data_IF_042095114203
#
_entry.id   IF_042095114203
#
_cell.length_a   1.000
_cell.length_b   1.000
_cell.length_c   1.000
_cell.angle_alpha   90.00
_cell.angle_beta   90.00
_cell.angle_gamma   90.00
#
_symmetry.space_group_name_H-M   'P 1'
#
loop_
_entity.id
_entity.type
_entity.pdbx_description
1 polymer ?
#
# COMPACT_ATOMS: atom_id res chain seq x y z
N UNK A 1 -69.55 48.72 10.42
CA UNK A 1 -68.48 47.50 10.60
C UNK A 1 -67.14 47.90 11.20
N UNK A 2 -66.71 47.36 12.60
CA UNK A 2 -65.52 47.67 13.39
C UNK A 2 -64.64 47.56 12.13
N UNK A 3 -63.20 48.33 12.35
CA UNK A 3 -62.24 48.09 11.72
C UNK A 3 -61.47 46.34 11.88
N UNK A 4 -60.74 46.04 10.95
CA UNK A 4 -60.11 44.54 11.04
C UNK A 4 -58.98 44.43 12.57
N UNK A 5 -59.19 44.19 13.30
CA UNK A 5 -57.79 43.90 14.22
C UNK A 5 -56.72 43.85 13.46
N UNK A 6 -55.45 44.41 13.93
CA UNK A 6 -54.11 44.04 13.77
C UNK A 6 -53.66 42.68 13.76
N UNK A 7 -52.45 42.25 13.29
CA UNK A 7 -52.22 40.90 12.99
C UNK A 7 -51.43 40.73 14.54
N UNK A 8 -51.44 39.49 15.14
CA UNK A 8 -50.51 39.31 16.22
C UNK A 8 -49.13 39.80 15.92
N UNK A 9 -48.11 39.85 17.09
CA UNK A 9 -46.82 39.74 16.75
C UNK A 9 -46.44 38.74 16.49
N UNK A 10 -45.05 38.50 15.72
CA UNK A 10 -44.30 37.44 15.72
C UNK A 10 -43.64 36.56 16.93
N UNK A 11 -43.72 35.50 16.86
CA UNK A 11 -43.23 34.26 17.96
C UNK A 11 -41.84 34.92 18.50
N UNK A 12 -41.62 35.35 19.53
CA UNK A 12 -39.86 35.58 19.97
C UNK A 12 -39.03 34.15 19.30
N UNK A 13 -37.92 34.65 18.75
CA UNK A 13 -37.06 33.40 18.95
C UNK A 13 -36.51 33.25 20.33
N UNK A 14 -36.28 31.70 20.24
CA UNK A 14 -35.90 31.46 21.35
C UNK A 14 -34.33 31.94 21.82
N UNK A 15 -33.28 31.94 22.93
CA UNK A 15 -32.20 32.20 22.88
C UNK A 15 -31.04 31.43 22.27
N UNK A 16 -30.23 31.54 21.53
CA UNK A 16 -28.95 31.01 21.24
C UNK A 16 -28.28 30.23 22.07
N UNK A 17 -28.33 28.62 22.02
CA UNK A 17 -27.52 27.90 22.85
C UNK A 17 -25.56 28.69 22.80
N UNK A 18 -24.81 28.96 24.19
CA UNK A 18 -23.32 29.10 23.36
C UNK A 18 -22.74 28.04 22.36
N UNK A 19 -21.85 28.47 21.67
CA UNK A 19 -21.03 27.48 21.29
C UNK A 19 -20.36 26.39 22.08
N UNK A 20 -20.18 25.19 21.84
CA UNK A 20 -19.13 24.40 22.41
C UNK A 20 -17.87 24.93 22.41
N UNK A 21 -16.64 24.73 23.50
CA UNK A 21 -15.09 25.39 23.12
C UNK A 21 -14.69 24.14 21.84
N UNK A 22 -14.26 25.01 21.04
CA UNK A 22 -13.59 24.49 19.65
C UNK A 22 -12.33 23.30 20.75
N UNK A 23 -12.41 22.30 19.66
CA UNK A 23 -11.72 20.48 20.00
C UNK A 23 -10.29 21.45 19.54
N UNK A 24 -9.08 21.46 20.38
CA UNK A 24 -8.06 21.66 20.11
C UNK A 24 -7.34 20.57 18.62
N UNK A 25 -6.18 21.80 18.10
CA UNK A 25 -6.07 20.80 16.71
C UNK A 25 -5.21 19.81 16.42
N UNK A 26 -5.84 18.56 16.03
CA UNK A 26 -5.41 17.55 16.18
C UNK A 26 -3.54 17.65 16.15
N UNK A 27 -2.98 16.25 16.53
CA UNK A 27 -1.37 16.47 16.49
C UNK A 27 -1.19 16.68 14.35
N UNK A 28 -0.08 16.92 14.30
CA UNK A 28 0.54 16.70 12.61
C UNK A 28 0.32 14.98 12.23
N UNK A 29 -0.26 15.13 11.37
CA UNK A 29 -0.66 13.27 11.01
C UNK A 29 1.00 13.39 10.29
N UNK A 30 1.86 11.58 10.63
CA UNK A 30 2.77 11.81 9.80
C UNK A 30 2.39 11.84 8.44
N UNK A 31 3.45 11.80 7.65
CA UNK A 31 3.27 11.94 6.09
C UNK A 31 2.24 11.00 5.35
N UNK A 32 1.15 11.44 5.60
CA UNK A 32 0.57 10.20 4.18
C UNK A 32 1.15 10.28 3.35
N UNK A 33 1.98 8.69 3.45
CA UNK A 33 2.45 8.00 1.53
C UNK A 33 1.10 8.29 0.63
N UNK A 34 0.70 8.78 -0.20
CA UNK A 34 0.06 8.87 -1.39
C UNK A 34 -0.13 7.67 -1.67
N UNK A 35 -1.23 6.86 -1.03
CA UNK A 35 -2.14 5.60 -1.68
C UNK A 35 -2.54 5.65 -3.41
N UNK A 36 -1.90 5.28 -4.01
CA UNK A 36 -2.11 4.48 -5.05
C UNK A 36 -2.82 3.72 -6.06
N UNK A 37 -4.08 3.22 -6.65
CA UNK A 37 -4.48 2.78 -6.94
C UNK A 37 -4.11 2.64 -8.93
N UNK A 38 -3.13 1.54 -8.91
CA UNK A 38 -2.33 1.69 -10.53
C UNK A 38 -3.53 0.49 -10.73
N UNK A 39 -3.93 0.56 -12.05
CA UNK A 39 -4.45 -0.32 -13.06
C UNK A 39 -3.30 -1.20 -13.43
N UNK A 40 -3.94 -2.46 -13.52
CA UNK A 40 -2.85 -3.50 -13.98
C UNK A 40 -3.60 -4.21 -15.09
N UNK A 41 -4.98 -4.19 -15.13
CA UNK A 41 -5.86 -4.96 -16.71
C UNK A 41 -7.12 -4.07 -16.31
N UNK A 42 -7.72 -4.02 -17.75
CA UNK A 42 -8.83 -3.39 -18.46
C UNK A 42 -9.25 -4.28 -19.47
N UNK A 43 -10.61 -4.93 -19.25
CA UNK A 43 -10.78 -5.89 -20.44
C UNK A 43 -12.72 -5.09 -20.70
N UNK A 44 -12.80 -4.78 -21.80
CA UNK A 44 -14.04 -4.45 -22.32
C UNK A 44 -14.65 -5.26 -23.48
N UNK A 45 -16.22 -5.50 -23.21
CA UNK A 45 -16.58 -6.29 -23.98
C UNK A 45 -16.80 -5.46 -25.11
N UNK A 46 -16.20 -5.49 -26.66
CA UNK A 46 -16.24 -4.90 -27.38
C UNK A 46 -16.96 -5.78 -28.74
N UNK A 47 -18.03 -5.43 -29.66
CA UNK A 47 -18.49 -5.86 -30.72
C UNK A 47 -17.68 -7.03 -31.51
N UNK A 48 -18.27 -8.11 -32.05
CA UNK A 48 -17.01 -9.39 -31.87
C UNK A 48 -16.69 -9.98 -31.18
N UNK A 49 -15.21 -10.79 -31.52
CA UNK A 49 -14.28 -11.42 -30.53
C UNK A 49 -12.85 -10.80 -30.53
N UNK A 50 -12.53 -9.85 -30.58
CA UNK A 50 -11.51 -8.97 -30.83
C UNK A 50 -11.01 -8.56 -29.35
N UNK A 51 -11.95 -8.49 -28.44
CA UNK A 51 -12.36 -8.29 -26.67
C UNK A 51 -11.75 -9.78 -26.56
N UNK A 52 -11.56 -10.39 -26.64
CA UNK A 52 -10.50 -12.15 -26.23
C UNK A 52 -9.16 -12.04 -25.73
N UNK A 53 -8.80 -12.45 -24.71
CA UNK A 53 -7.13 -12.60 -24.46
C UNK A 53 -7.04 -13.65 -25.49
N UNK A 54 -5.99 -13.59 -25.76
CA UNK A 54 -5.05 -14.95 -26.19
C UNK A 54 -4.63 -15.68 -25.08
N UNK A 55 -4.06 -16.99 -24.89
CA UNK A 55 -3.74 -17.60 -24.37
C UNK A 55 -2.22 -16.76 -23.27
N UNK A 56 -1.70 -16.87 -22.37
CA UNK A 56 -0.69 -16.36 -21.50
C UNK A 56 -0.75 -14.47 -21.79
N UNK A 57 -1.10 -14.16 -22.51
CA UNK A 57 -1.35 -12.69 -22.83
C UNK A 57 -1.71 -11.37 -22.09
N UNK A 58 -0.49 -11.55 -21.27
CA UNK A 58 0.00 -10.87 -19.75
C UNK A 58 -0.09 -9.49 -20.40
N UNK A 59 0.32 -8.66 -20.90
CA UNK A 59 0.75 -7.41 -21.67
C UNK A 59 0.14 -7.43 -23.02
N UNK A 60 -0.82 -6.18 -23.25
CA UNK A 60 -1.69 -5.44 -23.96
C UNK A 60 -1.57 -4.33 -23.96
N UNK A 61 -0.90 -3.68 -24.69
CA UNK A 61 -1.50 -1.66 -24.79
C UNK A 61 -0.71 -1.18 -23.43
N UNK A 62 0.33 -1.89 -23.01
CA UNK A 62 0.88 -1.18 -21.45
C UNK A 62 1.23 0.35 -21.48
N UNK A 63 1.58 0.87 -22.98
CA UNK A 63 1.87 2.40 -23.50
C UNK A 63 0.24 3.38 -22.95
N UNK A 64 -0.60 2.41 -23.06
CA UNK A 64 -1.87 2.94 -23.42
C UNK A 64 -3.01 2.80 -22.18
N UNK A 65 -2.59 3.45 -21.04
CA UNK A 65 -3.94 2.83 -19.86
C UNK A 65 -5.20 2.72 -20.19
N UNK A 66 -5.63 4.07 -20.91
CA UNK A 66 -7.25 4.26 -21.06
C UNK A 66 -7.52 3.27 -22.66
N UNK A 67 -6.64 2.36 -23.23
CA UNK A 67 -7.27 1.47 -24.18
C UNK A 67 -8.45 0.54 -23.28
N UNK A 68 -9.72 0.10 -24.16
CA UNK A 68 -10.39 -0.88 -23.66
C UNK A 68 -9.96 -1.86 -22.93
N UNK A 69 -8.87 -2.43 -24.22
CA UNK A 69 -8.22 -3.59 -23.80
C UNK A 69 -6.91 -3.29 -23.37
N UNK A 70 -6.53 -3.16 -22.05
CA UNK A 70 -5.04 -3.01 -21.41
C UNK A 70 -4.95 -4.17 -19.98
N UNK A 71 -3.37 -4.24 -20.48
CA UNK A 71 -2.81 -5.24 -19.19
C UNK A 71 -1.89 -5.42 -19.20
N UNK A 72 -1.31 -5.25 -18.04
CA UNK A 72 0.24 -5.15 -17.52
C UNK A 72 0.41 -6.23 -16.41
N UNK A 73 -0.06 -7.43 -16.52
CA UNK A 73 -0.17 -8.34 -15.14
C UNK A 73 1.30 -8.84 -15.12
N UNK A 74 1.75 -8.60 -16.39
CA UNK A 74 3.44 -9.12 -16.03
C UNK A 74 4.25 -8.38 -15.50
N UNK A 75 3.56 -7.43 -14.97
CA UNK A 75 4.37 -6.42 -13.67
C UNK A 75 4.00 -6.32 -12.54
N UNK A 76 3.04 -7.23 -12.08
CA UNK A 76 2.44 -7.42 -10.85
C UNK A 76 3.64 -7.28 -9.67
N UNK A 77 4.65 -8.39 -9.59
CA UNK A 77 5.85 -8.38 -9.11
C UNK A 77 6.39 -7.19 -8.22
N UNK A 78 6.22 -5.65 -9.44
CA UNK A 78 6.54 -4.29 -8.93
C UNK A 78 5.39 -3.54 -7.79
N UNK A 79 4.68 -4.77 -7.57
CA UNK A 79 2.97 -3.58 -6.91
C UNK A 79 3.20 -4.36 -5.15
N UNK A 80 4.32 -5.33 -4.90
CA UNK A 80 4.32 -6.04 -3.63
C UNK A 80 4.13 -4.94 -2.79
N UNK A 81 3.70 -4.68 -1.43
CA UNK A 81 4.19 -3.79 -0.29
C UNK A 81 5.29 -4.57 0.91
N UNK A 82 5.54 -3.58 1.84
CA UNK A 82 6.14 -4.28 2.25
C UNK A 82 6.39 -5.57 3.06
N UNK A 83 5.15 -6.47 3.05
CA UNK A 83 5.09 -7.88 3.43
C UNK A 83 5.30 -8.73 2.47
N UNK A 84 5.63 -8.16 1.23
CA UNK A 84 5.39 -9.06 0.03
C UNK A 84 4.00 -10.07 -0.43
N UNK A 85 3.13 -8.98 0.00
CA UNK A 85 1.48 -9.11 -0.54
C UNK A 85 1.45 -8.19 -1.39
N UNK A 86 0.56 -8.27 -2.63
CA UNK A 86 0.12 -7.26 -3.11
C UNK A 86 -1.50 -6.91 -2.32
N UNK A 87 -2.11 -5.86 -2.42
CA UNK A 87 -3.02 -5.71 -2.29
C UNK A 87 -3.66 -5.33 -3.67
N UNK A 88 -5.27 -6.08 -3.68
CA UNK A 88 -5.45 -6.05 -5.23
C UNK A 88 -7.13 -5.56 -4.85
N UNK A 89 -7.86 -4.55 -5.86
CA UNK A 89 -9.07 -4.27 -6.09
C UNK A 89 -9.61 -4.72 -7.36
N UNK A 90 -10.97 -5.41 -7.61
CA UNK A 90 -11.46 -5.94 -8.97
C UNK A 90 -12.60 -5.06 -8.93
N UNK A 91 -13.26 -4.19 -10.18
CA UNK A 91 -13.82 -3.66 -10.42
C UNK A 91 -14.93 -4.14 -11.69
N UNK A 92 -15.99 -3.67 -11.67
CA UNK A 92 -16.87 -3.87 -12.89
C UNK A 92 -17.56 -2.65 -13.26
N UNK A 93 -16.89 -1.86 -14.07
CA UNK A 93 -16.97 -0.49 -14.36
C UNK A 93 -18.73 -0.69 -15.34
N UNK A 94 -19.62 0.01 -15.37
CA UNK A 94 -21.05 0.30 -16.11
C UNK A 94 -21.80 -0.49 -15.39
N UNK A 95 -21.49 -1.62 -14.07
CA UNK A 95 -22.66 -2.22 -13.49
C UNK A 95 -22.66 -1.80 -12.44
N UNK A 96 -23.89 -1.99 -11.45
CA UNK A 96 -24.52 -1.83 -9.81
C UNK A 96 -23.45 -2.42 -9.19
N UNK A 97 -22.75 -3.77 -9.00
CA UNK A 97 -21.84 -4.45 -8.59
C UNK A 97 -20.37 -4.21 -7.31
N UNK A 98 -20.69 -3.89 -6.29
CA UNK A 98 -19.52 -3.42 -5.59
C UNK A 98 -18.38 -4.20 -5.77
N UNK A 99 -17.08 -3.40 -5.97
CA UNK A 99 -15.76 -3.66 -5.93
C UNK A 99 -15.45 -4.86 -4.87
N UNK A 100 -14.06 -5.61 -5.29
CA UNK A 100 -13.90 -6.40 -4.11
C UNK A 100 -12.18 -5.81 -4.03
N UNK A 101 -12.10 -5.99 -2.76
CA UNK A 101 -10.36 -5.80 -2.18
C UNK A 101 -9.77 -6.68 -1.28
N UNK A 102 -8.66 -6.91 -1.50
CA UNK A 102 -8.40 -8.05 -0.51
C UNK A 102 -6.80 -8.47 -0.76
N UNK A 103 -5.95 -8.74 0.08
CA UNK A 103 -4.31 -9.02 -0.26
C UNK A 103 -4.18 -10.54 -0.24
N UNK A 104 -3.15 -10.76 -1.20
CA UNK A 104 -2.96 -11.62 -1.47
C UNK A 104 -1.44 -12.22 -1.61
N UNK A 105 -0.80 -13.28 -1.36
CA UNK A 105 0.77 -13.37 -1.72
C UNK A 105 1.78 -13.74 -2.80
N UNK A 106 0.49 -14.98 -3.68
CA UNK A 106 0.55 -15.50 -4.22
C UNK A 106 0.18 -14.49 -6.09
N UNK A 107 1.37 -14.93 -6.80
CA UNK A 107 1.23 -14.03 -7.85
C UNK A 107 0.52 -15.25 -8.83
N UNK A 108 -0.72 -14.29 -9.33
CA UNK A 108 -1.33 -15.77 -10.16
C UNK A 108 -0.99 -15.78 -11.61
N UNK A 109 0.10 -14.71 -12.14
CA UNK A 109 1.00 -14.94 -13.50
C UNK A 109 1.71 -15.73 -13.35
N UNK A 110 2.96 -16.33 -12.45
CA UNK A 110 3.77 -17.38 -12.12
C UNK A 110 3.38 -18.56 -11.75
N UNK A 111 2.10 -18.98 -11.48
CA UNK A 111 1.72 -19.84 -11.24
C UNK A 111 1.71 -20.79 -12.45
N UNK A 112 2.18 -22.34 -12.11
CA UNK A 112 2.82 -23.13 -13.28
C UNK A 112 1.04 -24.28 -13.64
N UNK A 113 0.41 -24.58 -12.37
CA UNK A 113 -1.02 -25.91 -12.98
C UNK A 113 -2.02 -24.33 -13.19
N UNK A 114 -3.33 -24.94 -13.66
CA UNK A 114 -4.59 -23.81 -13.85
C UNK A 114 -5.11 -24.77 -12.48
N UNK A 115 -6.10 -23.56 -12.35
CA UNK A 115 -6.86 -23.57 -11.17
C UNK A 115 -5.90 -23.90 -9.76
N UNK A 116 -5.04 -23.72 -9.53
CA UNK A 116 -4.44 -23.45 -8.47
C UNK A 116 -3.68 -21.40 -8.55
N UNK A 117 -2.94 -21.76 -7.11
CA UNK A 117 -2.35 -20.38 -6.66
C UNK A 117 -2.67 -19.45 -5.80
N UNK A 118 -3.34 -19.59 -4.62
CA UNK A 118 -4.00 -18.68 -3.90
C UNK A 118 -3.06 -18.69 -2.97
N UNK A 119 -2.15 -18.14 -2.60
CA UNK A 119 -1.74 -17.92 -1.15
C UNK A 119 -1.70 -16.68 -0.53
N UNK A 120 -2.01 -16.87 1.18
CA UNK A 120 -1.84 -15.30 1.86
C UNK A 120 -3.16 -14.38 1.36
N UNK A 121 -4.40 -15.04 0.89
CA UNK A 121 -5.56 -14.45 0.86
C UNK A 121 -5.80 -13.89 2.17
N UNK A 122 -6.22 -12.17 2.38
CA UNK A 122 -6.74 -11.65 3.92
C UNK A 122 -7.70 -10.84 3.14
N UNK A 123 -8.85 -11.01 3.13
CA UNK A 123 -10.68 -10.10 3.03
C UNK A 123 -10.23 -8.96 4.00
N UNK A 124 -10.17 -8.02 2.61
CA UNK A 124 -10.22 -6.47 3.43
C UNK A 124 -11.64 -6.11 3.43
N UNK A 125 -12.28 -5.64 1.67
CA UNK A 125 -13.62 -5.43 1.67
C UNK A 125 -14.49 -6.84 0.32
N UNK A 126 -15.07 -7.40 0.83
CA UNK A 126 -15.19 -8.71 -0.85
C UNK A 126 -16.23 -9.34 -0.15
N UNK A 127 -17.54 -8.33 -0.54
CA UNK A 127 -19.11 -7.95 -0.72
C UNK A 127 -19.82 -9.99 -1.53
N UNK A 128 -18.98 -10.18 -2.31
CA UNK A 128 -19.05 -11.12 -3.28
C UNK A 128 -18.26 -12.71 -2.81
N UNK A 129 -18.89 -13.40 -2.13
CA UNK A 129 -18.21 -14.99 -1.64
C UNK A 129 -18.78 -15.88 -2.67
N UNK A 130 -19.70 -16.22 -2.85
CA UNK A 130 -19.88 -17.11 -4.02
C UNK A 130 -19.39 -17.65 -4.97
N UNK A 131 -19.43 -19.05 -5.43
CA UNK A 131 -18.79 -19.68 -6.79
C UNK A 131 -17.05 -19.80 -6.30
N UNK A 132 -17.08 -20.03 -5.06
CA UNK A 132 -15.65 -20.30 -4.78
C UNK A 132 -14.52 -19.51 -4.50
N UNK A 133 -15.14 -18.33 -4.53
CA UNK A 133 -14.36 -17.02 -4.33
C UNK A 133 -13.41 -17.24 -2.87
N UNK A 134 -12.09 -17.03 -3.31
CA UNK A 134 -10.98 -16.87 -3.13
C UNK A 134 -9.44 -16.33 -2.89
N UNK A 135 -9.95 -15.28 -3.72
CA UNK A 135 -8.69 -14.37 -3.84
C UNK A 135 -8.55 -14.90 -5.86
N UNK A 136 -7.41 -14.32 -6.66
CA UNK A 136 -7.40 -14.52 -8.02
C UNK A 136 -6.26 -16.25 -7.94
N UNK A 137 -6.12 -16.68 -8.97
CA UNK A 137 -5.54 -18.00 -8.96
C UNK A 137 -5.44 -17.55 -10.67
N UNK A 138 -4.52 -18.67 -10.98
CA UNK A 138 -4.03 -19.09 -12.33
C UNK A 138 -5.18 -19.45 -13.38
N UNK A 139 -5.81 -19.00 -14.42
CA UNK A 139 -7.06 -19.52 -14.94
C UNK A 139 -7.00 -20.84 -15.72
N UNK A 140 -7.88 -21.54 -16.25
CA UNK A 140 -7.57 -22.48 -17.07
C UNK A 140 -7.93 -22.26 -18.71
N UNK A 141 -8.25 -22.57 -19.44
CA UNK A 141 -8.62 -22.14 -20.70
C UNK A 141 -9.36 -21.25 -21.21
N UNK A 142 -10.58 -20.75 -20.38
CA UNK A 142 -11.65 -19.43 -20.21
C UNK A 142 -10.81 -18.34 -20.02
N UNK A 143 -10.22 -17.93 -18.86
CA UNK A 143 -9.68 -16.49 -18.46
C UNK A 143 -8.11 -16.92 -18.33
N UNK A 144 -7.33 -15.81 -18.13
CA UNK A 144 -5.76 -15.88 -17.76
C UNK A 144 -5.99 -16.01 -16.26
N UNK A 145 -6.47 -15.00 -15.59
CA UNK A 145 -7.07 -15.43 -14.37
C UNK A 145 -7.96 -15.79 -13.60
N UNK A 146 -8.56 -16.09 -12.82
CA UNK A 146 -9.94 -16.15 -11.74
C UNK A 146 -9.99 -16.14 -10.95
N UNK A 147 -11.32 -16.03 -9.97
CA UNK A 147 -11.42 -15.88 -8.36
C UNK A 147 -12.09 -17.67 -8.18
N UNK A 148 -12.85 -18.52 -9.01
CA UNK A 148 -13.44 -19.92 -8.67
C UNK A 148 -12.38 -20.60 -8.43
N UNK A 149 -11.48 -20.23 -7.15
CA UNK A 149 -10.19 -21.18 -6.67
C UNK A 149 -10.64 -22.53 -6.83
N UNK A 150 -9.99 -23.29 -6.93
CA UNK A 150 -9.47 -24.83 -6.63
C UNK A 150 -10.79 -25.30 -7.65
N UNK A 151 -11.24 -24.46 -8.43
CA UNK A 151 -12.45 -24.95 -9.84
C UNK A 151 -12.50 -25.24 -11.13
N UNK A 152 -12.71 -25.96 -12.19
CA UNK A 152 -13.25 -25.55 -13.21
C UNK A 152 -13.89 -24.33 -13.87
N UNK A 153 -14.71 -23.98 -13.01
CA UNK A 153 -15.33 -22.71 -12.93
C UNK A 153 -14.34 -21.31 -13.01
N UNK A 154 -15.07 -19.71 -13.47
CA UNK A 154 -14.22 -18.96 -13.80
C UNK A 154 -14.46 -17.23 -13.85
N UNK A 155 -15.25 -17.42 -12.71
CA UNK A 155 -16.16 -16.24 -11.84
C UNK A 155 -15.00 -15.15 -11.64
N UNK A 156 -14.90 -14.18 -11.16
CA UNK A 156 -13.99 -13.13 -11.28
C UNK A 156 -13.20 -13.31 -12.24
N UNK A 157 -13.67 -13.20 -13.59
CA UNK A 157 -12.46 -13.61 -14.35
C UNK A 157 -11.76 -12.12 -14.49
N UNK A 158 -10.47 -12.35 -15.19
CA UNK A 158 -9.50 -11.50 -15.41
C UNK A 158 -8.67 -11.76 -16.30
N UNK A 159 -8.90 -10.85 -17.70
CA UNK A 159 -8.74 -11.06 -19.17
C UNK A 159 -9.35 -12.58 -19.90
N UNK A 160 -10.87 -12.55 -19.62
CA UNK A 160 -11.51 -13.36 -20.32
C UNK A 160 -10.72 -13.69 -21.75
N UNK A 161 -10.73 -15.14 -21.76
CA UNK A 161 -10.55 -15.46 -23.37
C UNK A 161 -11.20 -16.36 -23.91
N UNK A 162 -12.49 -16.25 -23.49
CA UNK A 162 -13.78 -17.08 -24.08
C UNK A 162 -15.28 -15.75 -24.03
N UNK A 163 -16.29 -15.88 -24.49
CA UNK A 163 -17.69 -15.20 -23.94
C UNK A 163 -18.18 -16.31 -23.14
N UNK A 164 -19.05 -15.42 -21.92
CA UNK A 164 -19.69 -16.16 -21.05
C UNK A 164 -21.37 -15.37 -21.14
N UNK A 165 -22.06 -16.05 -21.65
CA UNK A 165 -23.59 -15.15 -21.52
C UNK A 165 -23.16 -13.86 -22.53
N UNK A 166 -22.40 -13.66 -23.56
CA UNK A 166 -22.37 -12.55 -23.89
C UNK A 166 -21.40 -11.43 -23.44
N UNK A 167 -20.66 -11.70 -22.44
CA UNK A 167 -19.74 -10.79 -21.50
C UNK A 167 -18.65 -11.70 -20.97
N UNK A 168 -18.09 -11.00 -19.51
CA UNK A 168 -17.04 -11.73 -18.86
C UNK A 168 -17.94 -11.84 -17.64
N UNK A 169 -17.73 -13.29 -17.27
CA UNK A 169 -18.02 -13.30 -16.07
C UNK A 169 -17.75 -12.61 -14.72
N UNK A 170 -18.28 -12.11 -13.85
CA UNK A 170 -17.96 -11.46 -12.57
C UNK A 170 -18.73 -11.73 -11.71
N UNK A 171 -19.12 -11.50 -10.23
CA UNK A 171 -19.38 -11.80 -9.27
C UNK A 171 -20.24 -13.20 -9.60
N UNK A 172 -20.58 -13.92 -8.64
CA UNK A 172 -21.15 -15.74 -8.73
C UNK A 172 -22.63 -15.48 -9.83
N UNK A 173 -22.62 -15.56 -10.59
CA UNK A 173 -24.61 -15.79 -11.01
C UNK A 173 -23.93 -14.16 -12.16
N UNK A 174 -23.29 -13.20 -12.30
CA UNK A 174 -23.33 -12.01 -13.07
C UNK A 174 -22.18 -11.83 -14.04
N UNK A 175 -22.87 -11.67 -15.34
CA UNK A 175 -22.33 -11.35 -16.01
C UNK A 175 -22.00 -9.94 -16.44
N UNK A 176 -20.60 -9.10 -16.69
CA UNK A 176 -20.15 -7.55 -16.56
C UNK A 176 -19.36 -7.58 -18.44
N UNK A 177 -19.44 -6.26 -18.26
CA UNK A 177 -19.03 -6.19 -20.15
C UNK A 177 -17.79 -5.21 -19.84
N UNK A 178 -17.14 -5.39 -18.62
CA UNK A 178 -16.10 -4.47 -18.07
C UNK A 178 -15.43 -4.79 -16.83
N UNK A 179 -14.38 -5.20 -16.86
CA UNK A 179 -13.72 -5.90 -15.78
C UNK A 179 -12.28 -4.85 -15.41
N UNK A 180 -12.10 -4.62 -14.57
CA UNK A 180 -10.52 -3.75 -14.08
C UNK A 180 -10.22 -4.40 -12.95
N UNK A 181 -8.52 -4.76 -12.86
CA UNK A 181 -7.66 -4.86 -11.90
C UNK A 181 -7.16 -4.33 -11.55
N UNK A 182 -6.78 -3.62 -10.22
CA UNK A 182 -5.95 -2.58 -9.80
C UNK A 182 -5.14 -3.30 -8.52
N UNK A 183 -3.83 -2.96 -8.29
CA UNK A 183 -2.89 -2.84 -7.39
C UNK A 183 -2.48 -1.75 -6.56
N UNK A 184 -2.99 -2.10 -4.82
CA UNK A 184 -2.10 -0.53 -4.76
C UNK A 184 -0.59 -0.36 -4.46
N UNK A 185 -0.31 0.28 -4.97
CA UNK A 185 0.93 1.73 -4.73
C UNK A 185 1.08 2.42 -3.36
N UNK A 186 2.06 2.13 -2.75
CA UNK A 186 2.33 2.97 -1.75
C UNK A 186 3.28 3.26 -2.10
N UNK A 187 3.79 4.83 -2.37
CA UNK A 187 4.85 6.10 -2.40
C UNK A 187 5.82 5.45 -1.20
N UNK A 188 6.77 4.55 -0.71
CA UNK A 188 7.59 5.10 0.34
C UNK A 188 8.20 6.55 -0.30
N UNK A 189 7.76 7.72 0.97
CA UNK A 189 8.71 8.70 0.14
C UNK A 189 10.18 7.70 0.30
N UNK A 190 11.22 8.14 0.10
CA UNK A 190 12.81 7.74 0.60
C UNK A 190 12.80 8.58 1.91
N UNK A 191 13.41 7.73 2.80
CA UNK A 191 13.76 8.10 4.96
C UNK A 191 13.94 9.50 3.87
N UNK A 192 13.02 10.58 4.88
CA UNK A 192 13.74 12.15 4.94
C UNK A 192 15.15 11.93 5.64
N UNK A 193 16.20 12.17 5.30
CA UNK A 193 17.44 12.08 5.64
C UNK A 193 16.85 13.42 6.92
N UNK A 194 17.23 13.11 8.26
CA UNK A 194 17.15 14.06 9.48
C UNK A 194 17.88 15.17 9.25
N UNK A 195 17.36 16.18 8.78
CA UNK A 195 18.13 17.01 8.37
C UNK A 195 19.54 17.54 9.07
N UNK A 196 20.66 17.07 9.03
CA UNK A 196 21.90 17.15 9.04
C UNK A 196 22.05 18.49 10.56
N UNK A 197 22.20 18.34 11.10
CA UNK A 197 22.64 19.36 12.62
C UNK A 197 24.03 19.98 11.50
N UNK A 198 23.77 21.30 12.04
CA UNK A 198 24.52 21.89 11.76
C UNK A 198 26.14 21.87 12.87
N UNK A 199 27.09 21.74 12.04
CA UNK A 199 28.28 21.25 12.28
C UNK A 199 28.63 22.08 13.42
N UNK A 200 28.83 21.38 14.86
CA UNK A 200 29.06 22.22 16.04
C UNK A 200 29.85 23.12 15.80
N UNK A 201 30.41 24.10 16.09
CA UNK A 201 31.68 25.00 16.38
C UNK A 201 32.03 24.58 17.05
N UNK A 202 33.91 23.63 16.65
CA UNK A 202 34.53 22.97 17.18
C UNK A 202 35.61 23.98 18.05
N UNK A 203 34.97 23.76 19.74
CA UNK A 203 35.96 24.62 20.70
C UNK A 203 37.43 24.02 20.39
N UNK A 204 38.02 25.04 19.88
CA UNK A 204 39.33 25.42 19.74
C UNK A 204 40.40 24.45 20.62
N UNK A 205 41.10 23.88 20.12
CA UNK A 205 42.15 22.97 21.18
C UNK A 205 42.24 24.04 22.05
N UNK A 206 42.01 23.46 23.50
CA UNK A 206 43.04 23.80 24.81
C UNK A 206 44.47 23.91 24.60
N UNK A 207 45.38 24.96 24.86
CA UNK A 207 46.87 25.12 25.11
C UNK A 207 47.39 23.56 26.18
N UNK A 208 48.38 23.21 25.43
CA UNK A 208 48.77 21.62 26.08
C UNK A 208 49.27 22.59 27.13
N UNK A 209 49.31 20.82 28.23
CA UNK A 209 49.26 21.64 29.57
C UNK A 209 51.72 21.19 29.84
N UNK A 210 52.06 22.18 30.34
CA UNK A 210 53.07 22.10 30.37
C UNK A 210 54.01 20.73 31.11
N UNK A 211 55.49 20.54 30.55
CA UNK A 211 56.21 19.18 30.90
C UNK A 211 56.28 19.12 32.67
N UNK A 212 56.38 17.88 33.09
CA UNK A 212 56.38 17.63 34.66
C UNK A 212 57.83 17.54 34.85
N UNK A 213 57.77 18.28 36.10
CA UNK A 213 59.23 18.57 36.64
C UNK A 213 59.57 17.28 37.12
N UNK A 214 60.77 16.72 37.07
CA UNK A 214 61.76 15.97 37.35
C UNK A 214 61.57 15.62 38.90
N UNK A 215 61.67 13.96 39.19
CA UNK A 215 61.93 13.90 40.55
C UNK A 215 63.66 14.04 41.27
N UNK A 216 63.41 14.34 42.61
CA UNK A 216 64.66 14.28 43.63
C UNK A 216 64.90 12.74 43.45
N UNK A 217 65.83 12.95 43.35
CA UNK A 217 66.19 11.33 44.21
C UNK A 217 66.26 11.01 45.54
N UNK A 218 65.79 10.10 46.27
CA UNK A 218 65.22 9.78 47.59
C UNK A 218 67.16 9.86 48.27
N UNK A 219 67.21 10.33 49.82
CA UNK A 219 67.99 9.48 50.30
C UNK A 219 68.27 8.30 50.98
N UNK A 220 68.71 7.26 51.00
CA UNK A 220 69.52 6.14 51.21
C UNK A 220 69.53 5.72 52.63
N UNK A 221 69.21 4.77 53.49
CA UNK A 221 68.84 4.99 54.83
C UNK A 221 69.86 3.72 54.84
N UNK A 222 71.14 3.34 54.69
CA UNK A 222 72.11 2.34 55.16
C UNK A 222 73.50 2.63 55.52
N UNK A 223 73.64 3.77 56.16
CA UNK A 223 74.66 4.05 56.90
C UNK A 223 75.23 2.20 58.16
N UNK A 224 75.97 1.67 57.84
CA UNK A 224 76.21 1.00 59.06
C UNK A 224 77.45 0.84 58.56
N UNK A 225 79.09 1.41 59.65
CA UNK A 225 80.48 1.22 59.49
C UNK A 225 80.64 -0.37 58.78
N UNK A 226 82.15 -0.04 58.19
CA UNK A 226 83.43 -0.45 59.32
C UNK A 226 84.90 0.02 58.52
N UNK A 227 85.43 0.73 59.24
CA UNK A 227 87.65 0.66 59.41
C UNK A 227 87.89 -0.08 58.93
N UNK A 228 88.93 0.51 58.03
CA UNK A 228 90.28 -0.07 58.44
C UNK A 228 91.12 0.76 57.39
N UNK A 229 91.92 1.65 58.14
CA UNK A 229 93.48 1.63 58.36
C UNK A 229 94.40 1.55 56.29
N UNK A 230 95.19 2.89 55.85
CA UNK A 230 96.36 2.79 55.29
C UNK A 230 97.58 1.71 55.33
N UNK A 231 98.78 1.49 54.64
CA UNK A 231 99.12 2.95 54.25
C UNK A 231 99.63 2.54 52.17
#
# INVERSE_FOLDING_TARGET
PPPPLPPPPPPSLPPLLPLPPSSPPSPPQPPYLPVLWVLVSRQTVTSGNSWLRAANQWSLNADTQESDQFSTLDTLELHRDASGAFTFRLVWPGSDLAQQTWKQTSNPVTATNSHSGVEGFEPIDVPHTGCNWGGLERGGGSSLIDGSVSHGNWWYAVGARRSHGGGIPGPCGKVVQQTELYTLHIYRSPPSTPPSLPPTPSLSPSPSPFPSPTPLPSPDPFRHDLYYVSP
#
